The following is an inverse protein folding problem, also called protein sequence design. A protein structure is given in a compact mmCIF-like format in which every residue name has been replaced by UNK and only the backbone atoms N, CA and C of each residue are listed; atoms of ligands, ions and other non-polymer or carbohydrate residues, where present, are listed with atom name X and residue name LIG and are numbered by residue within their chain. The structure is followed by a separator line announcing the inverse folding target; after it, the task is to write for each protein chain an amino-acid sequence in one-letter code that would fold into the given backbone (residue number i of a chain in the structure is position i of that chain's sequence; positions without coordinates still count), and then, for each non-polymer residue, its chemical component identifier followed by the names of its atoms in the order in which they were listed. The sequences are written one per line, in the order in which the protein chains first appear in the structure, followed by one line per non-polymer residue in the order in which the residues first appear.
data_IF_071874976444
#
_entry.id   IF_071874976444
#
_cell.length_a   1.000
_cell.length_b   1.000
_cell.length_c   1.000
_cell.angle_alpha   90.00
_cell.angle_beta   90.00
_cell.angle_gamma   90.00
#
_symmetry.space_group_name_H-M   'P 1'
#
loop_
_entity.id
_entity.type
_entity.pdbx_description
1 polymer ?
#
# COMPACT_ATOMS: atom_id res chain seq x y z
N UNK A 1 -14.08 -12.51 -14.22
CA UNK A 1 -12.80 -12.62 -13.25
C UNK A 1 -13.07 -12.24 -12.14
N UNK A 2 -13.34 -10.72 -12.36
CA UNK A 2 -13.76 -9.73 -10.80
C UNK A 2 -14.19 -10.55 -9.76
N UNK A 3 -15.58 -10.76 -10.18
CA UNK A 3 -16.74 -10.94 -9.26
C UNK A 3 -15.71 -12.52 -7.93
N UNK A 4 -14.80 -13.31 -8.57
CA UNK A 4 -14.02 -14.49 -7.87
C UNK A 4 -13.49 -13.74 -7.00
N UNK A 5 -12.32 -12.99 -7.16
CA UNK A 5 -11.50 -12.08 -6.72
C UNK A 5 -12.39 -11.28 -5.22
N UNK A 6 -13.12 -10.51 -6.06
CA UNK A 6 -14.01 -9.75 -4.77
C UNK A 6 -14.39 -10.90 -3.83
N UNK A 7 -15.30 -12.13 -4.02
CA UNK A 7 -15.47 -13.11 -3.42
C UNK A 7 -14.34 -13.66 -2.00
N UNK A 8 -12.82 -13.87 -2.55
CA UNK A 8 -12.11 -14.52 -2.15
C UNK A 8 -11.53 -13.49 -0.78
N UNK A 9 -11.48 -12.20 -1.37
CA UNK A 9 -11.20 -11.24 -0.76
C UNK A 9 -12.07 -11.07 1.02
N UNK A 10 -12.68 -11.19 0.29
CA UNK A 10 -14.53 -11.13 1.62
C UNK A 10 -14.28 -12.24 2.71
N UNK A 11 -13.96 -13.27 1.99
CA UNK A 11 -13.86 -15.01 3.40
C UNK A 11 -12.45 -14.41 4.20
N UNK A 12 -11.08 -13.40 3.38
CA UNK A 12 -9.98 -13.27 4.27
C UNK A 12 -10.34 -12.38 5.46
N UNK A 13 -11.52 -11.32 4.73
CA UNK A 13 -11.69 -10.40 5.89
C UNK A 13 -12.44 -11.08 7.11
N UNK A 14 -13.42 -11.78 6.29
CA UNK A 14 -14.17 -12.24 7.68
C UNK A 14 -13.70 -12.96 8.65
N UNK A 15 -12.33 -13.85 7.91
CA UNK A 15 -11.46 -15.22 8.62
C UNK A 15 -10.57 -13.83 9.91
N UNK A 16 -9.86 -12.99 8.90
CA UNK A 16 -9.19 -12.12 9.76
C UNK A 16 -10.00 -11.36 10.94
N UNK A 17 -11.21 -11.02 10.99
CA UNK A 17 -11.92 -10.70 12.24
C UNK A 17 -12.46 -11.89 13.10
N UNK A 18 -12.49 -12.86 12.68
CA UNK A 18 -12.50 -14.16 13.72
C UNK A 18 -11.76 -14.43 14.53
N UNK A 19 -10.46 -14.36 13.93
CA UNK A 19 -9.33 -14.63 14.78
C UNK A 19 -8.76 -13.69 15.10
N UNK A 20 -9.05 -12.57 14.89
CA UNK A 20 -8.65 -10.73 15.49
C UNK A 20 -7.08 -10.70 14.69
N UNK A 21 -6.99 -11.17 13.47
CA UNK A 21 -5.56 -11.37 12.70
C UNK A 21 -5.45 -9.70 11.88
N UNK A 22 -4.18 -9.44 12.16
CA UNK A 22 -4.12 -8.38 10.83
C UNK A 22 -4.39 -8.95 9.15
N UNK A 23 -4.24 -7.73 8.46
CA UNK A 23 -4.56 -7.71 7.03
C UNK A 23 -3.83 -6.91 5.89
N UNK A 24 -2.94 -8.29 5.58
CA UNK A 24 -1.84 -7.11 5.02
C UNK A 24 -2.47 -7.33 3.31
N UNK A 25 -2.94 -6.11 3.16
CA UNK A 25 -3.27 -6.08 1.77
C UNK A 25 -2.49 -5.16 0.57
N UNK A 26 -3.04 -5.94 -0.77
CA UNK A 26 -2.95 -5.34 -1.75
C UNK A 26 -3.82 -4.95 -2.85
N UNK A 27 -3.37 -4.02 -3.83
CA UNK A 27 -4.05 -3.56 -4.56
C UNK A 27 -2.89 -2.74 -5.55
N UNK A 28 -4.27 -2.26 -6.90
CA UNK A 28 -3.51 -1.75 -7.99
C UNK A 28 -4.45 -1.22 -8.97
N UNK A 29 -4.84 -0.10 -8.66
CA UNK A 29 -5.73 0.48 -9.63
C UNK A 29 -6.99 0.09 -9.19
N UNK A 30 -7.00 -0.29 -7.59
CA UNK A 30 -8.63 -0.57 -6.95
C UNK A 30 -8.01 0.17 -5.59
N UNK A 31 -8.01 1.35 -5.50
CA UNK A 31 -7.69 1.98 -4.30
C UNK A 31 -9.60 1.99 -3.58
N UNK A 32 -10.18 2.84 -4.51
CA UNK A 32 -11.30 2.20 -3.43
C UNK A 32 -12.33 1.48 -3.39
N UNK A 33 -12.10 0.42 -4.61
CA UNK A 33 -12.80 -0.53 -4.76
C UNK A 33 -12.35 -1.54 -3.01
N UNK A 34 -11.17 -1.11 -2.68
CA UNK A 34 -10.09 -1.76 -1.40
C UNK A 34 -11.12 -1.18 -0.30
N UNK A 35 -11.17 0.09 -0.38
CA UNK A 35 -11.43 0.92 0.97
C UNK A 35 -12.87 0.75 1.11
N UNK A 36 -13.80 0.73 0.17
CA UNK A 36 -14.90 0.27 0.08
C UNK A 36 -15.66 -1.25 0.60
N UNK A 37 -14.67 -1.90 0.51
CA UNK A 37 -14.81 -2.97 1.36
C UNK A 37 -14.24 -4.00 2.48
N UNK A 38 -13.44 -2.72 2.80
CA UNK A 38 -12.28 -2.95 4.32
C UNK A 38 -13.70 -1.97 5.23
N UNK A 39 -13.86 -1.00 4.58
CA UNK A 39 -15.52 0.16 5.48
C UNK A 39 -16.25 -0.70 6.15
N UNK A 40 -16.58 -1.58 4.68
CA UNK A 40 -17.79 -1.97 4.78
C UNK A 40 -17.62 -3.07 5.67
N UNK A 41 -16.83 -4.24 5.73
CA UNK A 41 -16.46 -5.88 6.31
C UNK A 41 -15.41 -5.52 7.21
N UNK A 42 -14.25 -5.13 7.45
CA UNK A 42 -13.01 -4.88 8.80
C UNK A 42 -14.24 -4.61 9.99
N UNK A 43 -14.53 -5.30 11.22
CA UNK A 43 -14.58 -5.32 12.44
C UNK A 43 -13.78 -4.04 13.23
N UNK A 44 -12.60 -3.97 12.61
CA UNK A 44 -12.10 -2.99 13.49
C UNK A 44 -12.16 -1.89 12.43
N UNK A 45 -12.35 -0.46 12.63
CA UNK A 45 -12.75 0.88 12.85
C UNK A 45 -11.74 1.65 12.75
N UNK A 46 -10.65 1.49 13.60
CA UNK A 46 -9.62 2.31 13.95
C UNK A 46 -8.47 2.40 12.76
N UNK A 47 -8.48 0.98 11.99
CA UNK A 47 -7.72 0.58 10.86
C UNK A 47 -6.83 0.07 11.12
N UNK A 48 -5.56 0.11 12.45
CA UNK A 48 -4.69 -0.24 12.94
C UNK A 48 -4.49 -1.53 13.27
N UNK A 49 -4.90 -2.63 12.01
CA UNK A 49 -4.82 -3.90 11.72
C UNK A 49 -4.90 -3.87 10.25
N UNK A 50 -4.57 -3.03 9.65
CA UNK A 50 -4.41 -2.97 8.06
C UNK A 50 -3.28 -2.79 7.82
N UNK A 51 -2.35 -3.02 6.84
CA UNK A 51 -1.17 -2.93 6.29
C UNK A 51 -1.50 -2.85 4.85
N UNK A 52 -1.17 -1.78 4.12
CA UNK A 52 -1.10 -1.80 2.46
C UNK A 52 0.21 -1.89 2.00
N UNK A 53 0.19 -3.21 1.48
CA UNK A 53 1.16 -4.06 1.06
C UNK A 53 1.83 -3.09 0.19
N UNK A 54 2.96 -2.69 -0.44
CA UNK A 54 4.01 -2.28 -1.35
C UNK A 54 3.28 -1.12 -2.20
N UNK A 55 2.95 0.22 -0.91
CA UNK A 55 1.98 1.02 -1.64
C UNK A 55 3.03 1.57 -2.83
N UNK A 56 2.10 1.94 -4.19
CA UNK A 56 2.94 2.48 -4.90
C UNK A 56 2.04 3.63 -5.87
N UNK A 57 0.51 3.97 -5.01
CA UNK A 57 0.28 5.17 -5.29
C UNK A 57 -0.43 4.62 -6.68
N UNK A 58 -0.40 6.10 -7.77
CA UNK A 58 -1.05 6.00 -9.32
C UNK A 58 0.39 6.23 -9.79
N UNK A 59 1.29 5.69 -9.38
CA UNK A 59 2.90 5.82 -10.28
C UNK A 59 3.34 7.15 -10.17
N UNK A 60 2.96 8.61 -11.43
CA UNK A 60 4.13 9.57 -11.57
C UNK A 60 2.60 10.59 -11.25
N UNK A 61 2.28 10.44 -11.09
CA UNK A 61 0.51 11.13 -10.74
C UNK A 61 0.37 11.58 -9.12
N UNK A 62 0.97 12.95 -8.67
CA UNK A 62 1.84 12.89 -7.51
C UNK A 62 0.64 13.33 -6.79
N UNK A 63 -0.72 14.28 -7.38
CA UNK A 63 -1.59 14.34 -6.40
C UNK A 63 -2.59 13.56 -5.88
N UNK A 64 -2.49 12.71 -7.31
CA UNK A 64 -3.51 11.02 -7.13
C UNK A 64 -2.96 10.11 -5.64
N UNK A 65 -1.58 10.12 -5.90
CA UNK A 65 -0.68 9.19 -5.05
C UNK A 65 -0.64 9.51 -3.58
N UNK A 66 -0.68 11.13 -3.60
CA UNK A 66 -1.12 12.17 -2.56
C UNK A 66 -2.52 11.61 -2.10
N UNK A 67 -3.64 11.90 -2.66
CA UNK A 67 -5.12 11.54 -1.85
C UNK A 67 -5.07 10.04 -1.74
N UNK A 68 -4.69 9.00 -2.23
CA UNK A 68 -4.78 7.96 -1.87
C UNK A 68 -4.03 7.62 -0.33
N UNK A 69 -2.51 8.03 -0.35
CA UNK A 69 -1.71 7.97 0.85
C UNK A 69 -2.18 8.77 1.94
N UNK A 70 -3.11 9.97 1.78
CA UNK A 70 -3.92 10.65 2.81
C UNK A 70 -4.93 10.00 3.07
N UNK A 71 -5.58 9.26 2.25
CA UNK A 71 -7.00 8.59 2.69
C UNK A 71 -6.48 7.37 3.55
N UNK A 72 -5.61 6.45 3.29
CA UNK A 72 -5.39 5.27 3.85
C UNK A 72 -4.70 6.06 5.40
N UNK A 73 -4.44 6.74 5.46
CA UNK A 73 -3.85 7.70 6.75
C UNK A 73 -4.87 7.79 7.73
N UNK A 74 -5.73 8.08 7.21
CA UNK A 74 -7.22 9.04 7.48
C UNK A 74 -7.64 7.78 8.43
N UNK A 75 -7.81 6.85 7.64
CA UNK A 75 -8.49 5.62 7.99
C UNK A 75 -8.06 4.78 8.75
N UNK A 76 -6.55 5.22 9.43
CA UNK A 76 -5.40 4.58 10.25
C UNK A 76 -4.78 3.29 10.08
N UNK A 77 -4.76 3.37 9.04
CA UNK A 77 -3.74 2.11 7.90
C UNK A 77 -2.25 2.61 8.18
N UNK A 78 -1.91 0.92 7.85
CA UNK A 78 -0.31 0.97 8.20
C UNK A 78 0.24 0.94 6.17
N UNK A 79 1.43 1.85 6.40
CA UNK A 79 2.01 2.00 4.51
C UNK A 79 3.28 1.07 4.60
N UNK A 80 3.22 0.21 3.68
CA UNK A 80 4.65 -0.22 3.29
C UNK A 80 5.08 0.10 1.94
N UNK A 81 6.58 0.61 2.24
CA UNK A 81 7.38 0.97 0.89
C UNK A 81 8.41 0.11 0.90
N UNK A 82 8.93 -0.62 -0.89
CA UNK A 82 9.54 -1.38 -1.45
C UNK A 82 10.56 -0.75 -1.97
N UNK A 83 11.11 -1.13 -2.52
CA UNK A 83 12.28 -0.98 -3.72
C UNK A 83 11.21 -0.47 -5.20
N UNK A 84 9.86 -0.45 -5.04
CA UNK A 84 9.96 0.95 -6.06
C UNK A 84 10.22 2.14 -5.78
N UNK A 85 10.32 2.77 -4.42
CA UNK A 85 10.63 3.90 -4.23
C UNK A 85 12.04 4.29 -5.18
N UNK A 86 13.03 3.26 -5.43
CA UNK A 86 14.40 3.34 -6.22
C UNK A 86 13.86 3.77 -7.74
N UNK A 87 13.10 3.10 -8.19
CA UNK A 87 12.58 3.23 -9.62
C UNK A 87 12.58 5.17 -10.00
N UNK A 88 13.11 5.62 -11.02
CA UNK A 88 13.70 6.51 -11.51
C UNK A 88 12.17 7.65 -11.43
N UNK A 89 11.43 7.08 -12.89
CA UNK A 89 10.34 7.73 -12.90
C UNK A 89 8.81 7.50 -11.91
N UNK A 90 8.91 6.08 -12.34
CA UNK A 90 7.37 5.65 -11.76
C UNK A 90 7.59 5.47 -10.21
N UNK A 91 8.62 5.87 -9.05
CA UNK A 91 9.07 5.99 -7.73
C UNK A 91 9.08 7.62 -7.33
N UNK A 92 9.10 8.44 -8.18
CA UNK A 92 8.88 10.10 -7.80
C UNK A 92 7.58 10.59 -7.28
N UNK A 93 6.37 10.06 -7.94
CA UNK A 93 5.19 10.63 -6.66
C UNK A 93 5.69 9.90 -5.16
N UNK A 94 5.87 8.65 -5.38
CA UNK A 94 6.00 7.99 -3.94
C UNK A 94 7.24 8.99 -3.17
N UNK A 95 8.29 9.15 -3.85
CA UNK A 95 9.36 9.51 -3.16
C UNK A 95 8.69 10.91 -2.23
N UNK A 96 8.27 11.58 -2.82
CA UNK A 96 7.66 12.97 -2.78
C UNK A 96 6.44 12.88 -1.60
N UNK A 97 5.81 11.68 -1.51
CA UNK A 97 4.67 11.12 -0.56
C UNK A 97 5.09 11.11 0.64
N UNK A 98 6.23 10.33 0.63
CA UNK A 98 6.58 9.33 1.82
C UNK A 98 6.80 10.51 3.39
N UNK A 99 7.53 11.32 3.20
CA UNK A 99 7.38 12.68 4.50
C UNK A 99 6.16 12.68 5.15
N UNK A 100 5.41 12.51 4.66
CA UNK A 100 3.82 12.61 4.97
C UNK A 100 3.04 11.53 5.76
N UNK A 101 4.15 10.35 5.78
CA UNK A 101 3.75 9.20 6.06
C UNK A 101 4.05 9.15 7.91
N UNK A 102 3.38 9.15 9.03
CA UNK A 102 3.86 9.39 10.67
C UNK A 102 4.68 7.87 10.47
N UNK A 103 5.91 7.90 11.16
CA UNK A 103 7.02 7.43 11.23
C UNK A 103 6.11 5.28 12.05
N UNK A 104 5.20 5.35 12.86
CA UNK A 104 4.75 4.62 13.64
C UNK A 104 3.72 4.42 12.76
N UNK A 105 3.06 4.55 11.26
CA UNK A 105 2.32 4.23 10.37
C UNK A 105 3.47 3.57 9.13
N UNK A 106 4.73 3.80 9.39
CA UNK A 106 5.66 3.49 7.88
C UNK A 106 6.13 1.93 8.10
N UNK A 107 6.04 1.08 7.05
CA UNK A 107 6.44 -0.02 7.35
C UNK A 107 7.46 -0.30 6.14
N UNK A 108 8.89 -1.32 5.67
CA UNK A 108 9.70 -1.41 5.04
C UNK A 108 9.36 -2.86 4.40
N UNK A 109 9.32 -2.91 3.07
CA UNK A 109 9.72 -4.53 2.94
C UNK A 109 10.79 -4.49 1.43
N UNK A 110 11.02 -5.79 0.97
CA UNK A 110 11.69 -5.80 -0.14
C UNK A 110 10.52 -6.40 -1.04
N UNK A 111 9.05 -6.94 -1.09
CA UNK A 111 8.61 -7.61 -2.33
C UNK A 111 9.55 -8.39 -2.96
N UNK A 112 10.15 -9.25 -2.39
CA UNK A 112 11.38 -10.01 -3.18
C UNK A 112 10.60 -11.24 -3.91
N UNK A 113 10.69 -11.77 -5.23
CA UNK A 113 11.70 -11.69 -5.96
C UNK A 113 11.76 -9.99 -6.86
N UNK A 114 10.86 -9.29 -6.96
CA UNK A 114 10.15 -8.41 -8.32
C UNK A 114 11.03 -6.97 -7.62
N UNK A 115 10.89 -6.51 -6.23
CA UNK A 115 11.05 -5.00 -5.97
C UNK A 115 12.82 -4.96 -5.72
N UNK A 116 13.51 -5.24 -6.73
CA UNK A 116 14.91 -5.26 -6.54
C UNK A 116 15.95 -3.74 -6.64
N UNK A 117 16.17 -3.35 -5.65
CA UNK A 117 17.17 -2.35 -5.67
C UNK A 117 18.07 -2.22 -7.00
N UNK A 118 17.63 -1.76 -8.11
CA UNK A 118 18.09 -1.96 -8.87
C UNK A 118 18.22 -0.43 -9.69
N UNK A 119 18.93 0.41 -9.16
CA UNK A 119 19.12 1.44 -9.93
C UNK A 119 20.29 1.66 -11.00
N UNK A 120 19.88 2.18 -12.10
CA UNK A 120 20.72 2.57 -12.96
C UNK A 120 21.90 3.94 -12.11
N UNK A 121 21.53 4.21 -11.47
CA UNK A 121 22.07 5.36 -10.38
C UNK A 121 22.57 4.66 -9.47
N UNK A 122 23.07 4.08 -9.59
CA UNK A 122 24.16 2.91 -7.99
C UNK A 122 25.04 1.73 -9.24
N UNK A 123 24.26 1.74 -10.73
CA UNK A 123 25.12 1.29 -11.47
C UNK A 123 25.68 2.28 -11.59
N UNK A 124 26.07 3.91 -11.69
CA UNK A 124 27.00 4.66 -12.54
C UNK A 124 27.50 5.17 -11.34
N UNK A 125 27.89 5.18 -10.35
CA UNK A 125 28.38 5.94 -9.02
C UNK A 125 27.78 7.30 -8.77
N UNK A 126 27.24 7.83 -9.11
CA UNK A 126 26.80 9.28 -8.82
C UNK A 126 25.85 9.11 -7.42
N UNK A 127 26.83 9.70 -6.45
CA UNK A 127 25.83 10.14 -5.10
C UNK A 127 26.48 10.87 -5.21
#
# INVERSE_FOLDING_TARGET
KKKKKKKKKKKKIELANEYNLPLYVHERLAHQDLIDILMKKNKNKNGNNVIVHCFTGTNDDLAQTKTQLLKYLELGYFISVSGYICKSKPGQALREVIPLIPLEKLMVESDAPYMHIGDKRVQNGNY
#
